data_IF_537319703373
#
_entry.id   IF_537319703373
#
_cell.length_a   1.000
_cell.length_b   1.000
_cell.length_c   1.000
_cell.angle_alpha   90.00
_cell.angle_beta   90.00
_cell.angle_gamma   90.00
#
_symmetry.space_group_name_H-M   'P 1'
#
loop_
_entity.id
_entity.type
_entity.pdbx_description
1 polymer ?
#
# COMPACT_ATOMS: atom_id res chain seq x y z
N UNK A 1 -14.92 10.75 -11.10
CA UNK A 1 -13.53 10.02 -11.58
C UNK A 1 -14.35 9.18 -12.03
N UNK A 2 -13.61 8.59 -13.61
CA UNK A 2 -13.78 7.33 -14.36
C UNK A 2 -13.74 6.14 -13.54
N UNK A 3 -12.28 6.11 -12.62
CA UNK A 3 -12.44 5.22 -12.04
C UNK A 3 -13.45 4.71 -10.77
N UNK A 4 -13.93 5.82 -10.45
CA UNK A 4 -15.49 5.78 -8.92
C UNK A 4 -16.37 5.24 -9.60
N UNK A 5 -16.41 5.02 -11.34
CA UNK A 5 -18.23 4.32 -11.89
C UNK A 5 -17.69 3.19 -12.15
N UNK A 6 -16.43 2.93 -12.85
CA UNK A 6 -15.73 1.51 -13.39
C UNK A 6 -16.00 1.69 -14.99
N UNK A 7 -16.00 3.53 -15.04
CA UNK A 7 -15.68 3.94 -16.97
C UNK A 7 -14.25 3.36 -17.33
N UNK A 8 -14.13 2.67 -17.61
CA UNK A 8 -12.75 1.97 -17.91
C UNK A 8 -12.76 0.79 -18.89
N UNK A 9 -11.83 0.28 -19.33
CA UNK A 9 -11.24 -0.84 -19.91
C UNK A 9 -10.41 -1.51 -19.14
N UNK A 10 -9.55 -0.79 -18.92
CA UNK A 10 -8.04 -0.89 -18.01
C UNK A 10 -7.52 0.33 -17.47
N UNK A 11 -6.88 0.23 -16.41
CA UNK A 11 -5.94 1.21 -15.42
C UNK A 11 -4.83 0.57 -14.92
N UNK A 12 -4.14 1.45 -14.62
CA UNK A 12 -3.21 1.09 -13.45
C UNK A 12 -3.39 1.50 -12.59
N UNK A 13 -3.27 0.58 -11.38
CA UNK A 13 -3.11 0.48 -10.02
C UNK A 13 -2.12 0.15 -8.98
N UNK A 14 -1.96 0.66 -7.64
CA UNK A 14 -0.95 -0.13 -6.37
C UNK A 14 -1.84 -0.74 -5.58
N UNK A 15 -1.29 -1.78 -5.33
CA UNK A 15 -1.46 -2.23 -4.26
C UNK A 15 -0.23 -2.24 -3.14
N UNK A 16 -0.20 -1.98 -2.16
CA UNK A 16 0.92 -2.27 -1.43
C UNK A 16 -0.13 -3.08 0.08
N UNK A 17 1.16 -4.26 0.41
CA UNK A 17 0.52 -5.22 0.83
C UNK A 17 1.35 -5.10 2.30
N UNK A 18 0.74 -5.33 3.31
CA UNK A 18 1.41 -6.10 4.86
C UNK A 18 1.98 -7.31 4.90
N UNK A 19 3.23 -7.49 5.69
CA UNK A 19 4.00 -8.74 5.70
C UNK A 19 2.88 -9.58 6.63
N UNK A 20 2.28 -9.02 6.85
CA UNK A 20 0.74 -10.31 7.64
C UNK A 20 -0.52 -10.12 6.80
N UNK A 21 -1.12 -10.33 5.97
CA UNK A 21 -2.21 -10.02 5.27
C UNK A 21 -3.46 -9.95 6.46
N UNK A 22 -4.33 -9.30 5.82
CA UNK A 22 -5.60 -9.39 7.11
C UNK A 22 -6.89 -8.33 6.31
N UNK A 23 -7.21 -7.78 7.01
CA UNK A 23 -8.29 -6.87 6.72
C UNK A 23 -8.70 -6.15 5.60
N UNK A 24 -7.53 -5.69 5.36
CA UNK A 24 -7.34 -5.05 4.05
C UNK A 24 -7.59 -5.56 2.60
N UNK A 25 -7.62 -6.90 2.86
CA UNK A 25 -8.44 -7.58 1.77
C UNK A 25 -9.17 -7.64 1.48
N UNK A 26 -10.42 -7.55 2.37
CA UNK A 26 -11.57 -6.60 1.83
C UNK A 26 -11.87 -5.93 1.21
N UNK A 27 -11.01 -4.62 1.76
CA UNK A 27 -11.17 -3.60 0.89
C UNK A 27 -10.54 -3.44 -0.61
N UNK A 28 -9.39 -4.31 -1.30
CA UNK A 28 -8.79 -4.85 -2.10
C UNK A 28 -9.94 -5.78 -3.06
N UNK A 29 -10.25 -6.90 -2.58
CA UNK A 29 -11.05 -7.58 -3.29
C UNK A 29 -12.53 -8.22 -3.02
N UNK A 30 -13.01 -7.81 -1.78
CA UNK A 30 -14.10 -8.14 -1.75
C UNK A 30 -15.26 -7.09 -2.19
N UNK A 31 -16.43 -8.02 -2.23
CA UNK A 31 -17.55 -7.74 -3.31
C UNK A 31 -18.07 -6.51 -2.44
N UNK A 32 -18.40 -6.12 -1.22
CA UNK A 32 -18.82 -4.64 -0.75
C UNK A 32 -18.02 -3.75 -0.82
N UNK A 33 -16.80 -3.77 -1.10
CA UNK A 33 -16.20 -3.10 -1.70
C UNK A 33 -16.40 -2.10 -2.80
N UNK A 34 -16.55 -3.59 -3.97
CA UNK A 34 -17.52 -2.78 -5.28
C UNK A 34 -18.34 -1.96 -5.36
N UNK A 35 -19.06 -1.80 -4.18
CA UNK A 35 -20.22 -1.28 -4.30
C UNK A 35 -19.89 0.31 -3.39
N UNK A 36 -18.72 0.75 -3.27
CA UNK A 36 -18.06 1.80 -2.40
C UNK A 36 -17.88 2.99 -3.98
N UNK A 37 -18.18 3.67 -4.37
CA UNK A 37 -17.72 4.72 -5.15
C UNK A 37 -16.33 5.37 -4.39
N UNK A 38 -15.30 4.91 -5.40
CA UNK A 38 -13.64 5.41 -5.26
C UNK A 38 -13.18 4.54 -3.97
N UNK A 39 -14.06 3.19 -3.78
CA UNK A 39 -13.37 2.67 -3.16
C UNK A 39 -11.91 2.02 -3.56
N UNK A 40 -11.27 1.12 -2.75
CA UNK A 40 -9.88 0.35 -3.16
C UNK A 40 -10.06 -0.91 -4.05
N UNK A 41 -11.62 -1.52 -4.23
CA UNK A 41 -11.88 -2.76 -5.16
C UNK A 41 -12.21 -2.10 -6.55
N UNK A 42 -10.74 -2.00 -6.98
CA UNK A 42 -10.55 -0.73 -8.17
C UNK A 42 -11.16 -1.76 -9.82
N UNK A 43 -10.93 -3.11 -9.59
CA UNK A 43 -11.36 -4.00 -10.58
C UNK A 43 -13.17 -4.36 -10.46
N UNK A 44 -13.52 -4.19 -9.39
CA UNK A 44 -15.25 -4.03 -9.31
C UNK A 44 -15.24 -5.72 -8.91
N UNK A 45 -14.31 -6.31 -8.48
CA UNK A 45 -14.65 -8.28 -8.31
C UNK A 45 -15.51 -8.10 -7.14
N UNK A 46 -16.80 -8.94 -7.31
CA UNK A 46 -17.62 -9.50 -6.82
C UNK A 46 -17.85 -10.79 -7.04
N UNK A 47 -16.94 -12.42 -6.48
CA UNK A 47 -16.93 -13.63 -6.35
C UNK A 47 -17.38 -13.95 -4.88
N UNK A 48 -18.32 -14.51 -4.50
CA UNK A 48 -18.62 -15.11 -3.48
C UNK A 48 -17.35 -16.50 -3.01
N UNK A 49 -16.52 -16.88 -3.83
CA UNK A 49 -15.26 -18.25 -3.12
C UNK A 49 -14.40 -16.74 -2.89
N UNK A 50 -14.39 -15.85 -3.75
CA UNK A 50 -12.94 -14.46 -2.85
C UNK A 50 -13.61 -14.03 -1.73
N UNK A 51 -14.88 -14.36 -1.59
CA UNK A 51 -14.66 -13.87 -0.13
C UNK A 51 -14.96 -14.13 0.73
N UNK A 52 -15.19 -15.36 0.74
CA UNK A 52 -14.32 -17.08 1.72
C UNK A 52 -13.60 -17.10 1.97
N UNK A 53 -12.48 -16.46 0.75
CA UNK A 53 -11.32 -17.08 1.03
C UNK A 53 -10.69 -15.47 1.98
N UNK A 54 -11.11 -14.15 1.54
CA UNK A 54 -10.79 -13.11 2.32
C UNK A 54 -11.43 -13.51 4.20
N UNK A 55 -12.38 -14.26 4.66
CA UNK A 55 -13.02 -14.30 5.70
C UNK A 55 -12.12 -15.80 6.14
N UNK A 56 -11.49 -16.57 5.19
CA UNK A 56 -10.20 -17.54 5.79
C UNK A 56 -9.10 -17.45 5.95
N UNK A 57 -8.73 -15.93 5.21
CA UNK A 57 -7.45 -15.35 5.78
C UNK A 57 -7.43 -14.65 7.01
N UNK A 58 -8.14 -13.88 7.02
CA UNK A 58 -8.61 -12.99 8.40
C UNK A 58 -8.72 -13.75 9.72
N UNK A 59 -9.45 -14.90 9.60
CA UNK A 59 -9.44 -16.12 10.62
C UNK A 59 -8.25 -16.87 10.59
N UNK A 60 -7.28 -16.79 10.09
CA UNK A 60 -6.23 -17.67 10.19
C UNK A 60 -5.59 -17.51 11.60
N UNK A 61 -5.60 -19.03 11.76
CA UNK A 61 -5.20 -19.62 13.72
C UNK A 61 -3.33 -19.18 13.55
N UNK A 62 -3.10 -19.00 12.79
CA UNK A 62 -1.18 -19.01 12.69
C UNK A 62 -0.77 -18.57 11.97
N UNK A 63 0.18 -18.86 11.47
CA UNK A 63 1.31 -18.51 10.00
C UNK A 63 1.39 -18.89 8.80
N UNK A 64 1.08 -20.35 9.02
CA UNK A 64 0.86 -21.39 8.21
C UNK A 64 -0.15 -21.52 7.43
N UNK A 65 -0.76 -21.51 8.15
CA UNK A 65 -2.57 -21.45 7.80
C UNK A 65 -2.51 -19.93 6.72
N UNK A 66 -2.74 -18.67 7.36
CA UNK A 66 -2.14 -17.74 6.79
C UNK A 66 -1.51 -17.36 5.57
N UNK A 67 -0.15 -18.23 5.24
CA UNK A 67 0.62 -17.96 3.83
C UNK A 67 -0.43 -19.22 3.08
N UNK A 68 -0.99 -20.55 3.38
CA UNK A 68 -1.85 -21.52 2.67
C UNK A 68 -2.67 -20.47 2.19
N UNK A 69 -3.58 -20.04 3.00
CA UNK A 69 -4.77 -19.20 2.65
C UNK A 69 -4.47 -18.03 1.39
N UNK A 70 -3.55 -17.11 1.86
CA UNK A 70 -3.13 -16.12 0.91
C UNK A 70 -2.71 -16.19 -0.12
N UNK A 71 -2.12 -17.29 -0.72
CA UNK A 71 -1.84 -18.31 -1.79
C UNK A 71 -3.04 -18.84 -2.39
N UNK A 72 -3.78 -19.59 -1.73
CA UNK A 72 -5.32 -19.89 -2.38
C UNK A 72 -5.20 -18.63 -3.48
N UNK A 73 -5.45 -17.71 -2.59
CA UNK A 73 -6.49 -15.97 -3.16
C UNK A 73 -5.69 -16.07 -4.05
N UNK A 74 -4.41 -15.57 -3.97
CA UNK A 74 -3.06 -15.13 -5.16
C UNK A 74 -3.48 -15.87 -6.34
N UNK A 75 -3.47 -17.00 -6.22
CA UNK A 75 -3.90 -17.92 -7.27
C UNK A 75 -5.39 -17.69 -7.86
N UNK A 76 -6.66 -17.90 -7.15
CA UNK A 76 -7.70 -17.22 -7.82
C UNK A 76 -7.83 -16.31 -8.50
N UNK A 77 -7.49 -14.78 -7.61
CA UNK A 77 -6.78 -13.72 -8.54
C UNK A 77 -6.02 -13.59 -9.68
N UNK A 78 -5.26 -14.19 -9.56
CA UNK A 78 -4.58 -14.42 -10.61
C UNK A 78 -4.89 -15.60 -12.11
N UNK A 79 -5.89 -15.98 -11.95
CA UNK A 79 -6.12 -16.95 -12.80
C UNK A 79 -7.73 -15.98 -13.22
N UNK A 80 -8.07 -15.47 -12.55
CA UNK A 80 -8.97 -14.52 -13.35
C UNK A 80 -8.75 -13.41 -14.07
N UNK A 81 -7.55 -13.23 -14.21
CA UNK A 81 -6.77 -11.98 -14.90
C UNK A 81 -7.28 -10.92 -14.81
N UNK A 82 -8.09 -11.05 -13.50
CA UNK A 82 -8.57 -9.40 -13.00
C UNK A 82 -7.20 -8.16 -12.95
N UNK A 83 -6.26 -9.24 -12.95
CA UNK A 83 -4.67 -8.01 -13.26
C UNK A 83 -3.77 -8.48 -14.08
N UNK A 84 -2.58 -7.85 -14.44
CA UNK A 84 -2.01 -7.82 -15.06
C UNK A 84 -0.41 -7.49 -14.22
N UNK A 85 -0.04 -8.52 -13.65
CA UNK A 85 0.90 -8.19 -12.69
C UNK A 85 2.65 -7.56 -13.62
N UNK A 86 3.02 -5.75 -13.58
CA UNK A 86 3.99 -5.28 -14.10
C UNK A 86 5.26 -5.35 -13.09
N UNK A 87 5.27 -5.37 -12.63
CA UNK A 87 6.99 -4.61 -11.88
C UNK A 87 6.07 -4.33 -10.36
N UNK A 88 7.44 -4.25 -9.42
CA UNK A 88 7.62 -3.87 -8.07
C UNK A 88 8.73 -3.12 -8.36
N UNK A 89 9.01 -2.20 -7.10
CA UNK A 89 9.80 -1.71 -6.81
C UNK A 89 10.62 -1.96 -5.68
N UNK A 90 11.64 -2.51 -5.16
CA UNK A 90 12.02 -2.46 -3.81
C UNK A 90 12.63 -1.26 -3.18
N UNK A 91 12.96 -0.29 -4.19
CA UNK A 91 13.51 1.11 -3.86
C UNK A 91 11.92 2.33 -2.98
N UNK A 92 12.19 2.91 -2.02
CA UNK A 92 11.31 3.81 -2.19
C UNK A 92 11.85 5.58 -2.45
N UNK A 93 11.70 6.36 -2.54
CA UNK A 93 12.11 7.44 -2.77
C UNK A 93 11.58 8.32 -2.30
N UNK A 94 12.02 9.20 -1.88
CA UNK A 94 11.81 10.31 -0.86
C UNK A 94 12.40 11.75 -1.61
N UNK A 95 11.54 12.72 -1.39
CA UNK A 95 11.92 14.53 -1.59
C UNK A 95 11.63 14.68 -0.25
N UNK A 96 12.89 15.47 0.16
CA UNK A 96 12.86 15.77 1.77
C UNK A 96 13.22 17.18 1.56
N UNK A 97 13.18 18.11 2.63
CA UNK A 97 13.92 19.35 3.14
C UNK A 97 14.86 18.83 4.00
N UNK A 98 16.31 18.87 3.40
CA UNK A 98 17.61 18.87 4.08
C UNK A 98 17.82 19.37 5.68
N UNK A 99 16.45 19.16 6.68
CA UNK A 99 16.07 19.28 7.77
C UNK A 99 16.01 17.80 8.87
N UNK A 100 16.27 16.81 8.07
CA UNK A 100 15.90 16.11 9.00
C UNK A 100 17.45 15.14 9.31
N UNK A 101 17.98 14.52 10.40
CA UNK A 101 18.33 13.63 11.15
C UNK A 101 17.90 11.87 10.86
N UNK A 102 18.52 11.63 10.31
CA UNK A 102 18.33 9.75 10.03
C UNK A 102 19.39 9.07 10.61
N UNK A 103 19.22 7.31 11.48
CA UNK A 103 20.07 6.66 11.66
C UNK A 103 21.27 6.09 11.37
N UNK A 104 21.94 5.41 11.39
CA UNK A 104 22.99 5.08 10.53
C UNK A 104 22.94 3.47 9.49
N UNK A 105 22.10 2.89 11.03
CA UNK A 105 21.41 1.81 10.21
C UNK A 105 19.95 1.99 10.24
N UNK A 106 18.94 1.65 9.20
CA UNK A 106 17.38 1.74 8.86
C UNK A 106 17.13 0.11 10.04
N UNK A 107 16.10 0.66 10.95
CA UNK A 107 15.41 -0.82 10.94
C UNK A 107 14.83 -1.68 10.16
N UNK A 108 15.19 -3.08 10.88
CA UNK A 108 14.68 -3.95 9.57
C UNK A 108 13.44 -4.31 9.21
N UNK A 109 12.04 -3.59 9.64
CA UNK A 109 11.09 -3.31 9.23
C UNK A 109 10.33 -2.38 8.74
N UNK A 110 10.62 -1.47 8.97
CA UNK A 110 10.48 0.02 8.49
C UNK A 110 11.41 0.67 8.17
N UNK A 111 11.41 1.35 6.62
CA UNK A 111 12.00 2.54 6.67
C UNK A 111 11.59 3.51 6.04
N UNK A 112 10.59 3.95 6.67
CA UNK A 112 9.25 5.11 6.58
C UNK A 112 9.96 5.85 7.47
N UNK A 113 10.45 7.35 6.39
CA UNK A 113 11.09 8.67 7.31
C UNK A 113 10.12 9.01 8.74
N UNK A 114 9.23 8.94 8.54
CA UNK A 114 7.95 9.56 9.25
C UNK A 114 8.03 8.55 11.01
N UNK A 115 8.46 7.43 10.63
CA UNK A 115 8.89 6.84 11.86
C UNK A 115 10.12 6.67 12.56
N UNK A 116 11.28 6.85 11.78
CA UNK A 116 12.36 6.98 11.97
C UNK A 116 13.56 7.56 11.87
N UNK A 117 12.95 8.62 11.35
CA UNK A 117 13.88 10.33 11.26
C UNK A 117 13.56 11.25 12.13
N UNK A 118 14.01 12.40 12.76
CA UNK A 118 13.95 13.41 13.34
C UNK A 118 14.38 14.58 12.70
N UNK A 119 13.86 15.49 13.36
CA UNK A 119 14.35 17.08 13.07
C UNK A 119 15.99 17.29 13.92
N UNK A 120 16.78 17.66 12.77
CA UNK A 120 17.74 18.37 13.25
C UNK A 120 17.75 19.97 13.35
N UNK A 121 17.91 20.11 14.56
CA UNK A 121 17.86 21.43 14.98
C UNK A 121 18.84 22.42 13.89
N UNK A 122 20.02 21.63 13.73
CA UNK A 122 21.25 22.42 13.63
C UNK A 122 20.64 22.90 11.86
N UNK A 123 20.76 21.50 11.14
CA UNK A 123 20.35 21.82 9.65
C UNK A 123 18.96 22.59 9.37
N UNK A 124 17.92 22.47 10.38
CA UNK A 124 16.83 23.33 10.50
C UNK A 124 16.96 25.10 10.38
N UNK A 125 18.07 25.49 11.00
CA UNK A 125 18.22 26.92 11.26
C UNK A 125 18.86 27.20 10.34
N UNK A 126 20.02 26.30 9.30
CA UNK A 126 20.49 26.56 8.19
C UNK A 126 19.40 26.96 6.99
N UNK A 127 18.00 26.33 6.77
CA UNK A 127 17.20 26.33 5.97
C UNK A 127 16.39 27.62 6.58
N UNK A 128 16.35 28.15 7.49
CA UNK A 128 15.47 28.98 7.90
C UNK A 128 15.90 30.35 7.58
N UNK A 129 17.57 30.25 7.28
CA UNK A 129 18.21 31.55 6.94
C UNK A 129 17.91 31.77 5.34
N UNK A 130 18.32 30.73 4.95
CA UNK A 130 18.25 30.47 3.41
C UNK A 130 16.92 31.17 2.26
N UNK A 131 15.98 30.95 3.24
CA UNK A 131 14.55 31.22 2.27
C UNK A 131 14.24 32.51 3.13
N UNK A 132 14.92 33.07 3.64
CA UNK A 132 14.60 34.93 3.91
C UNK A 132 15.46 35.81 2.92
N UNK A 133 16.51 35.34 2.46
CA UNK A 133 17.03 36.26 1.87
C UNK A 133 17.02 36.76 0.52
N UNK A 134 15.83 35.84 0.23
CA UNK A 134 14.93 35.61 -1.30
C UNK A 134 13.87 37.01 -1.55
N UNK A 135 13.78 37.69 -0.34
CA UNK A 135 12.67 38.39 -0.15
C UNK A 135 12.94 40.07 0.17
N UNK A 136 14.43 40.74 -0.56
CA UNK A 136 14.45 41.91 -0.35
C UNK A 136 14.94 42.48 -1.74
#
# INVERSE_FOLDING_TARGET
RRTDTYDFDMTIDLWAEALSPGNEQREFWGSKAADIPGGRNSMGIKDPAIDELIELIVAAPDRESLVTRTRCLDRVLSWHQFIIPQFYSNKELFAYWNRFGRPEKNAKYTRDPRDTWWVDEAKDKVLKRGGNEEKK
#
